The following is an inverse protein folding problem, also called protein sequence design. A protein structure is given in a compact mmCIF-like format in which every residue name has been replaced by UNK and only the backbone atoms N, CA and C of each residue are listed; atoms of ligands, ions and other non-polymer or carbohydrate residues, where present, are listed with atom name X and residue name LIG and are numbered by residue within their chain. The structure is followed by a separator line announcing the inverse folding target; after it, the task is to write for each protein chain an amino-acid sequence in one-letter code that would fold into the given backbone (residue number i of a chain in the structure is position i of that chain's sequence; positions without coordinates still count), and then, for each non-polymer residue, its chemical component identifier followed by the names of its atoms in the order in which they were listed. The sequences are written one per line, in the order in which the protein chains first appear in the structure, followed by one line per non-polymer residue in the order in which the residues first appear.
data_IF_086889061123
#
_entry.id   IF_086889061123
#
_cell.length_a   1.000
_cell.length_b   1.000
_cell.length_c   1.000
_cell.angle_alpha   90.00
_cell.angle_beta   90.00
_cell.angle_gamma   90.00
#
_symmetry.space_group_name_H-M   'P 1'
#
loop_
_entity.id
_entity.type
_entity.pdbx_description
1 polymer ?
#
# COMPACT_ATOMS: atom_id res chain seq x y z
N UNK A 1 -6.67 6.64 -1.87
CA UNK A 1 -5.51 6.47 -2.88
C UNK A 1 -6.85 6.16 -3.81
N UNK A 2 -6.91 4.77 -3.81
CA UNK A 2 -8.28 4.62 -5.23
C UNK A 2 -9.01 5.66 -5.94
N UNK A 3 -9.69 6.13 -5.57
CA UNK A 3 -10.67 7.14 -5.46
C UNK A 3 -9.88 8.57 -6.63
N UNK A 4 -9.35 8.71 -5.73
CA UNK A 4 -8.23 9.70 -6.55
C UNK A 4 -7.21 9.53 -7.37
N UNK A 5 -7.03 8.27 -7.68
CA UNK A 5 -5.93 7.52 -8.95
C UNK A 5 -7.02 7.66 -9.83
N UNK A 6 -8.42 7.55 -9.86
CA UNK A 6 -9.54 7.60 -10.75
C UNK A 6 -10.65 8.62 -11.07
N UNK A 7 -10.90 8.93 -10.41
CA UNK A 7 -11.55 10.37 -10.43
C UNK A 7 -10.74 11.73 -10.21
N UNK A 8 -9.49 11.34 -9.84
CA UNK A 8 -8.80 13.28 -8.91
C UNK A 8 -8.04 13.85 -10.51
N UNK A 9 -7.34 15.02 -10.24
CA UNK A 9 -6.73 15.69 -11.37
C UNK A 9 -5.26 14.37 -11.57
N UNK A 10 -5.04 14.64 -12.98
CA UNK A 10 -3.61 14.06 -13.61
C UNK A 10 -2.39 13.82 -12.47
N UNK A 11 -1.93 15.17 -11.90
CA UNK A 11 -0.86 15.68 -10.88
C UNK A 11 -1.30 14.60 -9.33
N UNK A 12 -2.68 14.68 -9.01
CA UNK A 12 -2.66 13.54 -7.71
C UNK A 12 -2.52 12.21 -8.13
N UNK A 13 -3.31 11.65 -9.50
CA UNK A 13 -3.27 10.48 -10.17
C UNK A 13 -1.84 9.76 -10.35
N UNK A 14 -0.70 10.64 -10.98
CA UNK A 14 0.40 10.72 -11.06
C UNK A 14 1.03 10.53 -9.51
N UNK A 15 1.00 11.26 -8.43
CA UNK A 15 1.67 10.99 -7.18
C UNK A 15 1.47 9.94 -6.86
N UNK A 16 -0.20 9.38 -6.83
CA UNK A 16 -0.53 8.45 -6.16
C UNK A 16 -0.06 6.43 -7.41
N UNK A 17 0.25 6.88 -7.99
CA UNK A 17 0.74 6.25 -9.68
C UNK A 17 2.52 5.84 -9.19
N UNK A 18 3.18 6.79 -8.78
CA UNK A 18 4.40 6.48 -8.05
C UNK A 18 4.54 6.14 -7.36
N UNK A 19 3.89 6.22 -5.85
CA UNK A 19 4.00 5.94 -4.88
C UNK A 19 3.48 4.16 -4.78
N UNK A 20 2.58 4.06 -5.72
CA UNK A 20 1.88 2.50 -6.28
C UNK A 20 3.32 1.36 -6.74
N UNK A 21 3.96 2.62 -8.19
CA UNK A 21 4.77 1.92 -8.73
C UNK A 21 5.98 1.14 -7.90
N UNK A 22 6.81 1.87 -7.32
CA UNK A 22 8.04 2.08 -5.95
C UNK A 22 7.74 1.15 -5.35
N UNK A 23 6.00 0.92 -4.80
CA UNK A 23 6.00 -0.19 -3.48
C UNK A 23 5.81 -1.27 -3.89
N UNK A 24 5.21 -1.22 -4.97
CA UNK A 24 4.82 -2.75 -5.80
C UNK A 24 5.96 -3.27 -6.55
N UNK A 25 6.76 -2.18 -6.79
CA UNK A 25 7.79 -2.52 -8.08
C UNK A 25 9.18 -3.60 -7.41
N UNK A 26 9.19 -3.01 -6.19
CA UNK A 26 10.87 -3.21 -5.63
C UNK A 26 10.45 -4.53 -4.19
N UNK A 27 11.25 -5.64 -4.44
CA UNK A 27 11.28 -6.73 -3.44
C UNK A 27 11.00 -6.09 -1.48
N UNK A 28 10.41 -7.09 -1.14
CA UNK A 28 10.17 -6.72 0.28
C UNK A 28 11.41 -6.56 1.04
N UNK A 29 12.20 -7.19 0.41
CA UNK A 29 13.11 -7.32 1.35
C UNK A 29 14.54 -6.05 1.24
N UNK A 30 14.55 -5.41 -0.39
CA UNK A 30 14.96 -4.37 -0.59
C UNK A 30 14.11 -3.29 0.15
N UNK A 31 13.15 -2.87 0.03
CA UNK A 31 12.26 -1.90 1.24
C UNK A 31 12.64 -2.09 2.49
N UNK A 32 13.01 -3.25 3.22
CA UNK A 32 13.05 -3.42 4.57
C UNK A 32 14.72 -2.94 4.87
N UNK A 33 15.54 -3.33 4.08
CA UNK A 33 17.04 -2.48 3.62
C UNK A 33 17.24 -1.28 3.75
N UNK A 34 16.16 -0.73 3.14
CA UNK A 34 16.14 0.94 2.35
C UNK A 34 15.55 1.70 3.48
N UNK A 35 14.44 0.82 4.41
CA UNK A 35 13.60 1.41 5.74
C UNK A 35 14.88 1.61 7.22
N UNK A 36 15.30 0.29 7.23
CA UNK A 36 15.89 0.01 8.51
C UNK A 36 17.51 0.38 8.23
N UNK A 37 17.98 0.82 7.22
CA UNK A 37 19.30 1.51 7.22
C UNK A 37 19.29 2.85 6.39
N UNK A 38 18.54 2.98 5.17
CA UNK A 38 18.34 4.39 4.62
C UNK A 38 17.52 5.42 5.24
N UNK A 39 16.46 4.79 5.84
CA UNK A 39 15.51 5.76 6.97
C UNK A 39 16.08 6.02 8.12
N UNK A 40 16.89 5.10 8.88
CA UNK A 40 16.93 5.76 10.30
C UNK A 40 18.47 6.60 9.86
N UNK A 41 19.53 5.85 9.15
CA UNK A 41 20.43 7.06 8.89
C UNK A 41 20.22 8.50 8.04
N UNK A 42 19.31 8.84 7.46
CA UNK A 42 18.86 9.85 6.69
C UNK A 42 18.15 10.55 8.29
N UNK A 43 17.08 10.21 8.61
CA UNK A 43 16.34 10.78 10.07
C UNK A 43 17.33 10.91 10.92
N UNK A 44 18.21 10.18 11.49
CA UNK A 44 18.82 10.03 12.95
C UNK A 44 18.13 9.23 13.54
N UNK A 45 17.02 8.44 12.98
CA UNK A 45 16.51 8.09 14.18
C UNK A 45 16.63 6.71 14.51
N UNK A 46 16.46 6.14 15.54
CA UNK A 46 17.15 4.47 15.78
C UNK A 46 15.62 3.62 15.27
N UNK A 47 15.45 3.26 13.93
CA UNK A 47 14.30 2.21 13.87
C UNK A 47 14.84 1.00 14.33
N UNK A 48 13.93 0.49 15.28
CA UNK A 48 13.98 -1.12 15.45
C UNK A 48 13.68 -2.07 14.23
N UNK A 49 14.25 -3.03 14.12
CA UNK A 49 13.82 -3.76 13.04
C UNK A 49 12.41 -4.10 12.55
N UNK A 50 12.16 -4.09 14.10
CA UNK A 50 10.27 -4.34 14.09
C UNK A 50 9.36 -3.44 13.83
N UNK A 51 9.89 -2.44 13.64
CA UNK A 51 9.12 -0.66 13.51
C UNK A 51 9.33 -0.67 12.00
N UNK A 52 10.52 -0.98 11.12
CA UNK A 52 11.15 -0.75 10.11
C UNK A 52 10.06 -1.63 9.20
N UNK A 53 9.82 -3.16 9.64
CA UNK A 53 9.12 -4.20 9.33
C UNK A 53 7.53 -3.82 9.45
N UNK A 54 6.82 -2.83 10.26
CA UNK A 54 5.81 -2.66 9.77
C UNK A 54 5.03 -1.84 9.07
N UNK A 55 6.39 -0.73 8.99
CA UNK A 55 6.21 0.66 8.48
C UNK A 55 6.55 -0.46 6.41
N UNK A 56 7.71 -0.98 6.20
CA UNK A 56 7.76 -1.51 4.53
C UNK A 56 6.17 -2.52 4.88
N UNK A 57 5.99 -2.89 5.47
CA UNK A 57 4.48 -3.79 5.17
C UNK A 57 3.37 -3.42 4.58
N UNK A 58 3.27 -2.06 6.37
CA UNK A 58 2.04 -1.58 5.85
C UNK A 58 1.96 -0.64 4.73
N UNK A 59 3.22 0.00 4.21
CA UNK A 59 3.15 0.78 2.73
C UNK A 59 3.05 -0.24 1.38
N UNK A 60 3.88 -1.26 1.65
CA UNK A 60 3.27 -2.07 0.93
C UNK A 60 1.91 -2.44 0.62
N UNK A 61 1.61 -3.05 1.34
CA UNK A 61 0.11 -3.38 1.67
C UNK A 61 -1.23 -2.47 1.25
N UNK A 62 -0.30 -1.10 1.74
CA UNK A 62 -1.58 -0.16 1.25
C UNK A 62 -1.82 0.27 -0.55
N UNK A 63 -0.21 -0.06 -1.04
CA UNK A 63 -0.45 0.21 -2.46
C UNK A 63 -1.06 -1.27 -3.37
N UNK A 64 -1.13 -2.02 -2.78
CA UNK A 64 -1.87 -3.23 -3.25
C UNK A 64 -3.26 -3.50 -2.89
N UNK A 65 -3.76 -2.71 -1.67
CA UNK A 65 -5.09 -2.73 -1.31
C UNK A 65 -5.82 -1.78 -2.16
N UNK A 66 -4.91 -0.64 -2.61
CA UNK A 66 -5.04 0.62 -3.44
C UNK A 66 -5.81 -0.22 -4.74
N UNK A 67 -4.76 -0.86 -5.62
CA UNK A 67 -5.15 -1.65 -6.14
C UNK A 67 -6.09 -2.36 -6.60
N UNK A 68 -6.24 -3.01 -5.55
CA UNK A 68 -7.59 -3.75 -6.14
C UNK A 68 -8.92 -2.80 -5.73
N UNK A 69 -8.69 -1.81 -4.92
CA UNK A 69 -10.26 -0.94 -4.85
C UNK A 69 -10.18 -0.17 -5.89
N UNK A 70 -8.83 0.09 -6.78
CA UNK A 70 -9.43 0.57 -8.28
C UNK A 70 -9.60 0.00 -8.91
N UNK A 71 -9.36 -1.10 -9.34
CA UNK A 71 -9.56 -2.02 -10.13
C UNK A 71 -11.45 -2.62 -10.15
N UNK A 72 -11.69 -2.41 -8.51
CA UNK A 72 -13.06 -3.15 -8.14
C UNK A 72 -13.97 -1.75 -8.74
N UNK A 73 -13.54 -0.24 -8.57
CA UNK A 73 -14.17 0.60 -9.03
C UNK A 73 -14.67 1.17 -10.70
N UNK A 74 -13.06 0.60 -11.32
CA UNK A 74 -12.66 0.07 -12.77
C UNK A 74 -13.68 -0.41 -13.49
N UNK A 75 -14.20 -1.88 -12.39
CA UNK A 75 -15.03 -2.91 -12.71
C UNK A 75 -16.38 -2.36 -13.28
N UNK A 76 -16.94 -1.66 -12.38
CA UNK A 76 -18.30 -1.11 -12.58
C UNK A 76 -18.29 -0.13 -13.66
N UNK A 77 -19.38 -0.67 -14.84
CA UNK A 77 -19.15 0.34 -15.87
C UNK A 77 -19.58 2.10 -15.69
N UNK A 78 -18.97 2.79 -16.81
CA UNK A 78 -19.39 4.17 -16.62
C UNK A 78 -20.77 4.52 -16.61
N UNK A 79 -21.95 3.34 -17.50
CA UNK A 79 -23.41 3.75 -16.95
C UNK A 79 -23.69 4.11 -15.74
N UNK A 80 -22.97 3.84 -14.60
CA UNK A 80 -23.48 3.81 -13.00
C UNK A 80 -23.24 5.51 -12.69
N UNK A 81 -22.17 6.10 -13.46
CA UNK A 81 -21.72 7.34 -13.26
C UNK A 81 -22.68 8.17 -14.19
N UNK A 82 -22.59 8.08 -15.22
CA UNK A 82 -24.02 8.92 -16.13
C UNK A 82 -25.28 8.56 -15.39
N UNK A 83 -25.70 7.82 -14.84
CA UNK A 83 -27.15 7.73 -14.62
C UNK A 83 -27.47 8.45 -13.25
N UNK A 84 -26.73 8.57 -12.71
CA UNK A 84 -26.44 9.14 -11.35
C UNK A 84 -26.57 10.80 -11.74
N UNK A 85 -25.66 10.83 -12.80
CA UNK A 85 -25.81 12.41 -13.36
C UNK A 85 -26.94 13.09 -13.75
N UNK A 86 -27.09 12.43 -14.43
CA UNK A 86 -28.48 12.31 -15.39
C UNK A 86 -29.80 12.51 -13.97
N UNK A 87 -29.46 12.25 -12.85
CA UNK A 87 -30.62 12.71 -11.81
C UNK A 87 -30.30 13.27 -11.27
N UNK A 88 -28.96 14.34 -11.88
CA UNK A 88 -29.35 15.53 -10.77
C UNK A 88 -28.19 15.78 -9.68
N UNK A 89 -27.30 14.48 -9.80
CA UNK A 89 -26.50 14.19 -8.50
C UNK A 89 -25.31 14.35 -9.05
N UNK A 90 -24.43 15.39 -8.04
CA UNK A 90 -23.05 15.96 -8.29
C UNK A 90 -21.81 14.72 -8.15
N UNK A 91 -20.99 14.88 -8.84
CA UNK A 91 -19.82 13.53 -8.81
C UNK A 91 -19.94 12.94 -7.48
N UNK A 92 -19.11 14.37 -6.62
CA UNK A 92 -18.26 13.23 -5.41
C UNK A 92 -19.88 12.86 -5.04
N UNK A 93 -21.33 12.87 -4.94
CA UNK A 93 -22.20 12.08 -4.37
C UNK A 93 -22.35 10.83 -5.23
N UNK A 94 -22.73 11.19 -6.72
CA UNK A 94 -22.50 9.78 -7.36
C UNK A 94 -21.23 8.75 -6.79
N UNK A 95 -20.44 9.53 -6.34
CA UNK A 95 -19.07 8.80 -6.12
C UNK A 95 -19.24 7.81 -4.59
N UNK A 96 -19.60 8.65 -3.61
CA UNK A 96 -20.15 8.58 -2.21
C UNK A 96 -21.33 7.22 -1.73
N UNK A 97 -22.54 7.64 -2.82
CA UNK A 97 -23.78 7.02 -2.48
C UNK A 97 -23.78 5.92 -3.99
N UNK A 98 -23.13 5.87 -4.74
CA UNK A 98 -23.44 4.73 -5.65
C UNK A 98 -22.05 3.72 -5.82
N UNK A 99 -21.15 4.72 -6.71
CA UNK A 99 -20.00 4.00 -6.71
C UNK A 99 -19.12 3.06 -5.59
N UNK A 100 -18.93 3.83 -4.66
CA UNK A 100 -17.98 3.69 -3.52
C UNK A 100 -18.90 2.43 -2.55
N UNK A 101 -19.76 2.22 -2.31
CA UNK A 101 -20.68 0.75 -1.60
C UNK A 101 -20.46 -0.34 -2.48
N UNK A 102 -21.01 0.21 -4.11
CA UNK A 102 -20.59 -1.48 -5.02
C UNK A 102 -19.33 -1.62 -4.87
N UNK A 103 -18.13 -0.75 -5.00
CA UNK A 103 -16.90 -1.36 -5.63
C UNK A 103 -16.30 -2.11 -4.09
N UNK A 104 -16.54 -1.55 -3.23
CA UNK A 104 -16.33 -2.03 -2.07
C UNK A 104 -16.82 -3.14 -1.56
N UNK A 105 -18.26 -3.96 -1.87
CA UNK A 105 -18.62 -5.22 -2.41
C UNK A 105 -17.38 -5.81 -3.06
N UNK A 106 -17.57 -5.54 -4.25
CA UNK A 106 -16.91 -5.89 -5.37
C UNK A 106 -14.85 -6.32 -4.77
N UNK A 107 -15.12 -5.40 -4.32
CA UNK A 107 -13.35 -5.73 -3.58
C UNK A 107 -13.10 -6.72 -2.69
N UNK A 108 -14.24 -7.64 -1.46
CA UNK A 108 -14.20 -8.26 -0.87
C UNK A 108 -13.27 -9.50 -1.01
N UNK A 109 -13.08 -9.82 -2.43
CA UNK A 109 -12.69 -11.31 -2.36
C UNK A 109 -10.92 -10.80 -2.80
N UNK A 110 -10.96 -9.65 -3.58
CA UNK A 110 -8.92 -9.55 -3.50
C UNK A 110 -8.55 -9.11 -2.49
N UNK A 111 -9.43 -8.19 -1.39
CA UNK A 111 -8.87 -7.55 -0.21
C UNK A 111 -8.25 -8.84 0.54
N UNK A 112 -9.27 -9.64 0.52
CA UNK A 112 -9.38 -11.29 1.92
C UNK A 112 -8.20 -11.79 1.01
N UNK A 113 -7.69 -11.92 -0.07
CA UNK A 113 -6.73 -12.69 -0.67
C UNK A 113 -4.99 -11.93 -0.46
N UNK A 114 -5.34 -10.70 -0.72
CA UNK A 114 -4.24 -9.53 0.12
C UNK A 114 -3.78 -9.89 1.65
N UNK A 115 -4.93 -9.79 2.33
CA UNK A 115 -4.96 -10.18 3.72
C UNK A 115 -4.19 -11.80 3.85
N UNK A 116 -4.38 -12.64 3.25
CA UNK A 116 -3.88 -14.07 3.15
C UNK A 116 -2.00 -14.06 2.98
N UNK A 117 -1.67 -13.26 2.10
CA UNK A 117 -1.00 -12.06 1.39
C UNK A 117 0.44 -12.09 2.69
N UNK A 118 -0.44 -10.61 3.74
CA UNK A 118 0.51 -10.18 4.43
C UNK A 118 0.51 -11.16 5.46
N UNK A 119 -0.11 -11.79 6.11
CA UNK A 119 -0.03 -12.59 7.03
C UNK A 119 1.49 -13.69 6.51
N UNK A 120 1.51 -14.11 5.51
CA UNK A 120 2.66 -15.30 5.34
C UNK A 120 4.08 -14.13 4.66
N UNK A 121 3.82 -12.96 4.09
CA UNK A 121 5.19 -12.02 4.34
C UNK A 121 4.92 -11.35 5.63
N UNK A 122 4.43 -11.45 6.46
CA UNK A 122 4.65 -10.90 8.16
C UNK A 122 5.70 -11.88 8.57
N UNK A 123 5.56 -13.05 9.14
CA UNK A 123 6.38 -14.25 9.18
C UNK A 123 7.20 -14.05 8.64
N UNK A 124 7.44 -14.02 7.25
CA UNK A 124 9.11 -14.14 6.23
C UNK A 124 9.53 -13.22 7.16
N UNK A 125 9.23 -11.94 7.18
CA UNK A 125 9.70 -10.61 7.55
C UNK A 125 9.82 -10.77 8.72
N UNK A 126 9.48 -11.47 9.77
CA UNK A 126 9.81 -11.44 11.00
C UNK A 126 11.29 -12.24 11.87
N UNK A 127 11.43 -13.07 10.31
CA UNK A 127 12.77 -14.18 10.05
C UNK A 127 13.93 -13.22 9.96
N UNK A 128 13.15 -12.35 8.88
CA UNK A 128 14.56 -11.29 8.50
C UNK A 128 14.95 -10.64 9.31
N UNK A 129 13.95 -10.25 10.13
CA UNK A 129 14.52 -8.70 11.03
C UNK A 129 14.87 -9.45 12.66
N UNK A 130 14.82 -10.20 12.61
CA UNK A 130 15.73 -11.21 13.62
C UNK A 130 17.38 -11.25 13.13
N UNK A 131 17.33 -11.76 11.89
CA UNK A 131 18.71 -11.55 11.07
C UNK A 131 19.24 -10.83 11.07
N UNK A 132 18.36 -9.02 10.88
CA UNK A 132 19.11 -8.40 10.82
C UNK A 132 20.24 -7.57 12.11
N UNK A 133 19.40 -8.27 13.09
CA UNK A 133 19.49 -7.85 14.49
C UNK A 133 20.51 -8.38 14.53
N UNK A 134 21.00 -9.87 14.46
CA UNK A 134 21.89 -10.49 14.61
C UNK A 134 23.41 -10.16 13.71
N UNK A 135 23.57 -9.50 12.72
CA UNK A 135 24.12 -9.09 11.83
C UNK A 135 24.77 -7.63 12.62
N UNK A 136 24.05 -7.09 12.78
CA UNK A 136 24.37 -6.09 13.55
C UNK A 136 25.17 -6.08 15.22
N UNK A 137 24.44 -6.84 16.13
CA UNK A 137 25.24 -7.72 17.06
C UNK A 137 26.39 -8.02 16.61
N UNK A 138 26.28 -9.01 15.63
CA UNK A 138 28.10 -9.71 15.20
C UNK A 138 28.99 -8.25 14.81
N UNK A 139 28.40 -7.26 14.09
CA UNK A 139 29.57 -6.20 13.61
C UNK A 139 30.09 -5.42 15.06
N UNK A 140 29.32 -5.20 15.77
CA UNK A 140 29.21 -4.42 16.96
C UNK A 140 30.27 -5.31 18.38
N UNK A 141 30.32 -7.10 17.81
CA UNK A 141 30.67 -7.75 18.61
C UNK A 141 32.56 -7.74 18.19
N UNK A 142 32.56 -7.76 16.75
CA UNK A 142 33.59 -7.88 16.01
C UNK A 142 34.51 -6.69 16.20
N UNK A 143 33.83 -5.37 16.25
CA UNK A 143 34.88 -4.08 16.81
C UNK A 143 34.91 -3.84 18.10
N UNK A 144 35.26 -4.96 18.98
CA UNK A 144 36.03 -4.33 19.88
C UNK A 144 36.43 -6.08 20.20
#
# INVERSE_FOLDING_TARGET
MAVGQVYGNKYLSGLISLYVWFFRGLPVLVLLFLFYFGLSSLLGLNLSAFTSAILVLGLRSAAYQSQIFRGSIQSLGEGQMLAARSLGMKKSEAILYIILPQALRISIPGWSNEYSILLKDSAVTYNYSGQGQNLVRKRRSNSR
#
